data_IF_479069698099
#
_entry.id   IF_479069698099
#
_cell.length_a   1.000
_cell.length_b   1.000
_cell.length_c   1.000
_cell.angle_alpha   90.00
_cell.angle_beta   90.00
_cell.angle_gamma   90.00
#
_symmetry.space_group_name_H-M   'P 1'
#
loop_
_entity.id
_entity.type
_entity.pdbx_description
1 polymer ?
#
# COMPACT_ATOMS: atom_id res chain seq x y z
N UNK A 1 17.94 12.56 8.70
CA UNK A 1 18.62 13.51 7.74
C UNK A 1 19.32 12.50 6.93
N UNK A 2 18.99 12.45 5.52
CA UNK A 2 19.12 11.82 4.20
C UNK A 2 20.30 12.44 3.93
N UNK A 3 21.17 11.23 3.56
CA UNK A 3 22.61 10.81 3.63
C UNK A 3 22.77 11.07 1.94
N UNK A 4 24.01 12.36 1.21
CA UNK A 4 23.75 11.90 -0.08
C UNK A 4 25.41 11.36 -0.04
N UNK A 5 25.58 10.31 -1.16
CA UNK A 5 27.05 9.83 -1.69
C UNK A 5 26.72 9.90 -3.41
N UNK A 6 28.26 10.13 -3.20
CA UNK A 6 28.24 10.35 -5.22
C UNK A 6 28.56 8.84 -5.74
N UNK A 7 27.85 8.19 -6.61
CA UNK A 7 28.42 7.15 -6.98
C UNK A 7 29.52 6.39 -7.37
N UNK A 8 30.16 7.58 -7.95
CA UNK A 8 31.92 7.16 -8.36
C UNK A 8 33.02 7.01 -7.46
N UNK A 9 32.44 7.61 -6.05
CA UNK A 9 33.79 7.12 -5.39
C UNK A 9 33.11 5.71 -4.15
N UNK A 10 32.36 4.58 -4.33
CA UNK A 10 32.41 3.83 -3.71
C UNK A 10 32.37 1.95 -5.07
N UNK A 11 33.60 1.23 -4.56
CA UNK A 11 33.42 0.06 -5.23
C UNK A 11 32.73 -0.74 -5.16
N UNK A 12 31.52 -0.43 -4.47
CA UNK A 12 30.47 -1.81 -4.02
C UNK A 12 28.93 -0.27 -4.56
N UNK A 13 29.34 1.02 -5.15
CA UNK A 13 28.12 1.28 -6.17
C UNK A 13 27.25 0.67 -6.97
N UNK A 14 25.78 0.80 -6.96
CA UNK A 14 25.27 -0.35 -8.21
C UNK A 14 25.62 0.11 -9.33
N UNK A 15 26.00 -0.20 -10.53
CA UNK A 15 26.37 0.06 -11.96
C UNK A 15 25.82 1.74 -12.01
N UNK A 16 26.13 2.17 -12.69
CA UNK A 16 25.49 3.43 -13.35
C UNK A 16 24.71 3.66 -14.17
N UNK A 17 23.46 4.30 -13.84
CA UNK A 17 21.94 4.00 -14.95
C UNK A 17 21.05 3.28 -14.60
N UNK A 18 21.48 2.09 -13.02
CA UNK A 18 20.06 1.35 -12.41
C UNK A 18 20.08 2.22 -11.72
N UNK A 19 18.40 2.15 -11.56
CA UNK A 19 17.70 2.39 -10.65
C UNK A 19 17.07 1.21 -9.49
N UNK A 20 17.20 1.53 -8.25
CA UNK A 20 17.78 0.49 -7.00
C UNK A 20 17.09 0.61 -5.87
N UNK A 21 16.06 0.64 -5.40
CA UNK A 21 15.78 0.46 -4.02
C UNK A 21 17.56 -0.15 -3.36
N UNK A 22 18.39 0.26 -2.24
CA UNK A 22 19.45 -0.86 -2.05
C UNK A 22 19.11 -1.40 -0.82
N UNK A 23 18.33 -0.28 0.23
CA UNK A 23 18.05 -0.91 1.34
C UNK A 23 16.77 0.41 1.66
N UNK A 24 15.92 -0.59 2.62
CA UNK A 24 14.55 -0.47 3.32
C UNK A 24 14.21 -0.88 4.60
N UNK A 25 13.77 -0.38 5.84
CA UNK A 25 13.70 -0.61 6.93
C UNK A 25 12.21 0.06 7.57
N UNK A 26 11.74 -0.68 7.96
CA UNK A 26 10.25 -0.51 8.58
C UNK A 26 10.43 0.62 9.85
N UNK A 27 9.73 2.82 9.72
CA UNK A 27 9.52 2.93 10.09
C UNK A 27 8.06 3.58 10.89
N UNK A 28 8.26 4.14 11.95
CA UNK A 28 7.09 4.78 12.79
C UNK A 28 6.28 5.36 11.61
N UNK A 29 5.55 4.95 11.11
CA UNK A 29 4.35 6.44 10.15
C UNK A 29 4.85 5.89 8.41
N UNK A 30 5.63 5.34 8.01
CA UNK A 30 6.49 4.76 7.17
C UNK A 30 7.46 3.93 7.03
N UNK A 31 8.27 4.44 6.48
CA UNK A 31 9.83 3.45 5.84
C UNK A 31 11.16 4.42 5.64
N UNK A 32 12.46 3.77 6.28
CA UNK A 32 13.23 4.93 6.05
C UNK A 32 14.17 3.54 4.37
N UNK A 33 14.48 4.62 2.95
CA UNK A 33 14.45 3.90 2.08
C UNK A 33 16.01 4.26 1.49
N UNK A 34 16.64 3.50 1.16
CA UNK A 34 18.05 4.30 0.50
C UNK A 34 17.79 3.59 -1.13
N UNK A 35 18.33 5.07 -1.84
CA UNK A 35 17.89 5.15 -3.13
C UNK A 35 19.17 5.18 -3.64
N UNK A 36 19.52 4.59 -5.27
CA UNK A 36 19.91 4.41 -6.11
C UNK A 36 19.27 5.10 -7.20
N UNK A 37 20.07 6.20 -7.69
CA UNK A 37 19.72 6.36 -9.39
C UNK A 37 20.88 6.69 -10.36
N UNK A 38 20.53 7.36 -11.30
CA UNK A 38 21.34 7.43 -12.36
C UNK A 38 22.28 8.64 -12.32
N UNK A 39 21.58 9.48 -10.84
CA UNK A 39 22.70 10.33 -10.58
C UNK A 39 23.06 10.45 -9.46
N UNK A 40 22.76 9.85 -8.35
CA UNK A 40 23.55 9.42 -7.34
C UNK A 40 23.01 8.22 -6.12
N UNK A 41 23.14 8.51 -4.72
CA UNK A 41 22.88 7.32 -3.93
C UNK A 41 22.14 8.35 -2.75
N UNK A 42 21.10 7.98 -2.33
CA UNK A 42 20.14 8.90 -1.45
C UNK A 42 19.81 8.26 -0.38
N UNK A 43 20.93 8.27 0.69
CA UNK A 43 20.77 7.35 2.01
C UNK A 43 19.49 7.10 3.00
N UNK A 44 18.91 6.52 3.91
CA UNK A 44 17.72 6.51 4.81
C UNK A 44 16.60 8.25 4.71
N UNK A 45 16.00 8.09 3.31
CA UNK A 45 15.13 9.15 3.30
C UNK A 45 13.67 8.15 3.58
N UNK A 46 12.91 9.18 4.15
CA UNK A 46 11.81 8.86 5.01
C UNK A 46 10.72 8.94 4.23
N UNK A 47 9.91 7.88 4.10
CA UNK A 47 9.07 7.79 2.65
C UNK A 47 7.82 7.40 3.54
N UNK A 48 6.97 8.37 4.14
CA UNK A 48 5.43 8.22 4.77
C UNK A 48 4.23 7.17 4.31
N UNK A 49 4.93 6.41 3.68
CA UNK A 49 4.17 5.45 3.04
C UNK A 49 4.66 4.35 3.55
N UNK A 50 2.97 3.10 3.65
CA UNK A 50 3.83 1.59 3.69
C UNK A 50 3.55 1.06 2.59
N UNK A 51 4.39 -0.69 2.67
CA UNK A 51 4.66 -1.36 1.92
C UNK A 51 5.72 -0.91 0.69
N UNK A 52 6.50 -2.21 0.49
CA UNK A 52 7.63 -2.04 -0.38
C UNK A 52 7.29 -1.89 -1.80
N UNK A 53 6.00 -2.10 -2.71
CA UNK A 53 5.71 -1.13 -3.75
C UNK A 53 5.79 0.49 -3.60
N UNK A 54 5.54 0.88 -2.38
CA UNK A 54 5.94 2.24 -2.15
C UNK A 54 6.79 2.81 -2.44
N UNK A 55 7.72 1.91 -1.77
CA UNK A 55 9.50 2.13 -2.04
C UNK A 55 10.09 2.68 -3.17
N UNK A 56 9.22 1.66 -4.18
CA UNK A 56 9.44 1.41 -5.63
C UNK A 56 9.26 2.30 -6.25
N UNK A 57 7.64 3.22 -5.71
CA UNK A 57 7.22 4.21 -6.23
C UNK A 57 7.66 5.46 -6.47
N UNK A 58 8.65 5.52 -5.01
CA UNK A 58 8.87 6.68 -4.34
C UNK A 58 10.13 6.85 -5.55
N UNK A 59 11.29 5.52 -5.57
CA UNK A 59 12.17 5.41 -6.42
C UNK A 59 11.85 6.21 -8.16
N UNK A 60 11.22 5.63 -8.50
CA UNK A 60 10.52 6.30 -10.17
C UNK A 60 10.10 7.74 -9.92
N UNK A 61 10.09 8.00 -8.84
CA UNK A 61 9.12 9.65 -8.51
C UNK A 61 10.48 10.55 -8.37
N UNK A 62 11.44 9.94 -7.66
CA UNK A 62 12.50 10.67 -7.73
C UNK A 62 13.45 10.72 -9.04
N UNK A 63 13.84 9.74 -9.90
CA UNK A 63 14.24 9.38 -10.85
C UNK A 63 13.44 10.41 -12.03
N UNK A 64 12.14 10.60 -12.15
CA UNK A 64 11.29 11.58 -12.68
C UNK A 64 11.80 13.02 -12.66
N UNK A 65 11.76 12.86 -10.85
CA UNK A 65 12.29 14.44 -10.87
C UNK A 65 13.83 14.89 -11.19
N UNK A 66 14.38 14.20 -11.01
CA UNK A 66 15.84 14.14 -11.67
C UNK A 66 16.28 14.35 -12.82
N UNK A 67 15.23 13.39 -13.74
CA UNK A 67 15.04 14.18 -15.28
C UNK A 67 14.81 15.25 -15.87
N UNK A 68 13.34 15.88 -14.65
CA UNK A 68 13.31 17.24 -14.76
C UNK A 68 14.07 18.42 -14.81
N UNK A 69 15.30 18.14 -13.52
CA UNK A 69 15.97 18.73 -13.20
C UNK A 69 17.57 18.53 -13.91
N UNK A 70 17.02 18.13 -15.01
CA UNK A 70 18.22 17.92 -16.03
C UNK A 70 19.04 16.90 -16.14
N UNK A 71 18.80 15.50 -15.12
CA UNK A 71 19.18 14.29 -14.73
C UNK A 71 20.92 15.02 -13.87
N UNK A 72 20.66 15.50 -13.11
CA UNK A 72 21.40 15.88 -11.99
C UNK A 72 20.68 15.52 -10.80
N UNK A 73 21.58 15.31 -9.50
CA UNK A 73 21.13 14.43 -8.34
C UNK A 73 20.48 15.96 -7.89
N UNK A 74 19.16 16.06 -7.30
CA UNK A 74 18.90 16.58 -6.20
C UNK A 74 19.19 16.85 -4.78
N UNK A 75 19.19 18.15 -4.22
CA UNK A 75 19.56 18.52 -3.14
C UNK A 75 18.76 17.60 -1.86
N UNK A 76 19.56 16.76 -1.13
CA UNK A 76 18.71 15.99 -0.21
C UNK A 76 17.97 16.81 0.60
N UNK A 77 17.97 17.80 1.19
CA UNK A 77 16.54 18.45 1.69
C UNK A 77 15.35 18.90 0.49
N UNK A 78 15.90 18.51 -0.73
CA UNK A 78 14.40 18.58 -1.54
C UNK A 78 14.17 17.39 -1.39
N UNK A 79 14.49 16.31 -1.36
CA UNK A 79 14.53 15.15 -1.14
C UNK A 79 13.44 14.98 -0.22
N UNK A 80 14.08 14.74 1.01
CA UNK A 80 13.14 14.95 2.35
C UNK A 80 12.17 15.90 2.58
N UNK A 81 12.07 17.40 2.05
CA UNK A 81 10.55 17.93 2.01
C UNK A 81 10.00 17.19 0.97
N UNK A 82 10.62 16.89 -0.43
CA UNK A 82 9.16 16.20 -1.13
C UNK A 82 8.62 14.86 -0.54
N UNK A 83 9.52 14.04 0.09
CA UNK A 83 8.64 13.20 0.66
C UNK A 83 8.07 13.13 1.62
N UNK A 84 8.35 14.06 2.53
CA UNK A 84 7.83 14.09 4.02
C UNK A 84 6.21 14.60 3.79
N UNK A 85 6.01 15.53 2.53
CA UNK A 85 4.94 15.98 2.06
C UNK A 85 4.07 15.20 1.33
N UNK A 86 4.36 13.93 0.80
CA UNK A 86 3.77 12.95 0.46
C UNK A 86 2.47 12.71 0.74
N UNK A 87 1.57 12.01 0.34
CA UNK A 87 0.28 11.77 0.77
C UNK A 87 -0.45 10.83 -0.47
N UNK A 88 -0.93 9.45 0.24
CA UNK A 88 -1.63 8.67 -1.26
C UNK A 88 -3.05 8.11 -0.23
N UNK A 89 -3.89 8.98 -0.68
CA UNK A 89 -5.50 8.48 -0.06
C UNK A 89 -5.34 7.47 -0.37
N UNK A 90 -6.12 6.12 -0.27
CA UNK A 90 -6.63 4.98 -0.04
C UNK A 90 -5.75 4.09 -1.20
N UNK A 91 -4.11 4.36 0.11
CA UNK A 91 -3.21 3.51 -0.55
C UNK A 91 -2.52 2.87 1.02
N UNK A 92 -3.15 1.87 1.41
CA UNK A 92 -2.85 1.48 2.76
C UNK A 92 -3.20 2.82 4.18
N UNK A 93 -3.69 3.77 3.69
CA UNK A 93 -3.81 4.59 4.56
C UNK A 93 -4.55 4.68 5.97
N UNK A 94 -3.82 4.90 7.06
CA UNK A 94 -4.56 5.00 8.32
C UNK A 94 -5.18 5.80 9.01
N UNK A 95 -6.59 5.57 8.84
CA UNK A 95 -7.67 6.64 9.05
C UNK A 95 -8.04 6.85 10.61
N UNK A 96 -7.55 5.67 11.54
CA UNK A 96 -7.67 5.77 12.58
C UNK A 96 -6.80 4.69 13.19
N UNK A 97 -6.49 5.15 14.24
CA UNK A 97 -5.24 3.82 14.97
C UNK A 97 -6.04 2.79 16.47
N UNK A 98 -7.68 4.16 16.91
CA UNK A 98 -7.81 2.67 18.18
C UNK A 98 -9.60 2.74 17.98
N UNK A 99 -10.33 1.49 17.09
CA UNK A 99 -9.56 0.17 16.68
C UNK A 99 -8.60 0.82 15.39
N UNK A 100 -7.80 0.04 15.03
CA UNK A 100 -7.36 0.71 13.50
C UNK A 100 -8.19 0.45 12.52
N UNK A 101 -8.17 1.53 11.93
CA UNK A 101 -8.80 1.58 10.54
C UNK A 101 -8.24 1.85 9.19
N UNK A 102 -8.03 0.82 8.60
CA UNK A 102 -6.83 1.15 7.18
C UNK A 102 -7.98 1.38 5.92
N UNK A 103 -7.38 1.98 4.91
CA UNK A 103 -8.16 2.41 3.82
C UNK A 103 -7.20 1.89 2.73
N UNK A 104 -7.58 1.12 1.73
CA UNK A 104 -6.89 0.88 0.54
C UNK A 104 -7.88 0.81 -0.60
N UNK A 105 -7.34 0.71 -1.76
CA UNK A 105 -8.17 1.17 -3.01
C UNK A 105 -7.95 -0.47 -4.04
N UNK A 106 -6.98 -1.52 -3.66
CA UNK A 106 -7.09 -2.48 -4.41
C UNK A 106 -8.37 -3.36 -4.51
N UNK A 107 -7.91 -3.73 -5.81
CA UNK A 107 -9.37 -4.02 -6.45
C UNK A 107 -8.66 -4.95 -7.65
N UNK A 108 -7.85 -5.75 -7.29
CA UNK A 108 -7.71 -7.15 -7.74
C UNK A 108 -6.76 -7.86 -7.46
N UNK A 109 -6.26 -8.89 -7.90
CA UNK A 109 -5.45 -9.84 -7.18
C UNK A 109 -4.11 -9.58 -6.69
N UNK A 110 -3.78 -8.64 -7.52
CA UNK A 110 -2.25 -8.53 -7.61
C UNK A 110 -2.08 -7.15 -6.72
N UNK A 111 -2.98 -6.61 -6.94
CA UNK A 111 -3.04 -5.50 -5.81
C UNK A 111 -3.16 -5.85 -4.49
N UNK A 112 -3.85 -7.08 -4.23
CA UNK A 112 -4.41 -7.54 -2.60
C UNK A 112 -3.27 -8.08 -2.12
N UNK A 113 -2.64 -8.81 -3.45
CA UNK A 113 -0.97 -9.33 -2.77
C UNK A 113 -0.12 -8.47 -2.10
N UNK A 114 -0.57 -7.52 -2.50
CA UNK A 114 0.67 -6.00 -2.49
C UNK A 114 0.05 -5.73 -1.29
N UNK A 115 -0.64 -5.43 -0.90
CA UNK A 115 -1.94 -4.60 -0.22
C UNK A 115 -1.27 -5.84 1.26
N UNK A 116 -1.91 -7.33 1.61
CA UNK A 116 -1.71 -8.01 1.97
C UNK A 116 -0.12 -8.14 2.59
N UNK A 117 0.31 -8.54 1.67
CA UNK A 117 2.21 -7.74 2.60
C UNK A 117 2.63 -7.09 3.24
N UNK A 118 2.13 -5.71 2.45
CA UNK A 118 2.25 -4.62 3.40
C UNK A 118 2.11 -4.33 4.85
N UNK A 119 0.37 -5.45 4.94
CA UNK A 119 -0.06 -5.10 6.12
C UNK A 119 0.64 -6.41 7.01
N UNK A 120 0.94 -7.61 6.83
CA UNK A 120 1.70 -8.07 7.61
C UNK A 120 2.96 -8.07 8.20
N UNK A 121 3.76 -7.29 7.08
CA UNK A 121 5.12 -6.17 7.57
C UNK A 121 4.77 -5.92 8.44
N UNK A 122 3.97 -4.48 8.34
CA UNK A 122 3.95 -3.22 9.34
C UNK A 122 3.17 -3.29 10.07
N UNK A 123 2.13 -3.88 10.72
CA UNK A 123 0.87 -4.12 11.34
C UNK A 123 0.88 -5.22 12.13
N UNK A 124 0.76 -5.34 13.43
CA UNK A 124 0.44 -7.09 14.22
C UNK A 124 -0.96 -6.63 14.78
N UNK A 125 -1.52 -7.26 13.82
CA UNK A 125 -2.75 -7.11 14.03
C UNK A 125 -3.18 -8.88 15.17
N UNK A 126 -3.91 -8.56 15.77
CA UNK A 126 -4.20 -9.58 16.19
C UNK A 126 -5.87 -10.69 15.51
N UNK A 127 -6.46 -9.73 15.45
CA UNK A 127 -7.74 -9.38 14.31
C UNK A 127 -7.84 -8.61 13.42
N UNK A 128 -8.37 -8.80 12.36
CA UNK A 128 -8.70 -8.29 11.11
C UNK A 128 -9.35 -8.58 10.51
N UNK A 129 -10.71 -7.56 10.32
CA UNK A 129 -12.23 -7.73 9.67
C UNK A 129 -12.13 -6.88 8.15
N UNK A 130 -12.08 -7.61 7.06
CA UNK A 130 -12.18 -7.17 5.48
C UNK A 130 -13.85 -6.56 5.60
N UNK A 131 -13.60 -5.27 5.35
CA UNK A 131 -14.92 -4.57 4.90
C UNK A 131 -14.87 -4.72 3.28
N UNK A 132 -15.44 -5.26 2.19
CA UNK A 132 -15.29 -4.77 0.80
C UNK A 132 -16.50 -4.83 0.11
N UNK A 133 -16.24 -4.31 -0.70
CA UNK A 133 -17.37 -3.86 -2.00
C UNK A 133 -16.74 -3.84 -3.17
N UNK A 134 -17.09 -4.33 -4.69
CA UNK A 134 -16.33 -4.36 -5.61
C UNK A 134 -17.26 -3.93 -6.76
N UNK A 135 -16.69 -3.65 -7.83
CA UNK A 135 -17.35 -3.58 -9.34
C UNK A 135 -17.14 -4.98 -9.88
N UNK A 136 -18.69 -4.91 -10.34
CA UNK A 136 -18.97 -5.92 -11.09
C UNK A 136 -18.11 -6.41 -12.39
N UNK A 137 -17.36 -5.66 -12.53
CA UNK A 137 -15.91 -6.37 -13.77
C UNK A 137 -15.07 -6.82 -13.02
N UNK A 138 -14.63 -6.83 -12.40
CA UNK A 138 -13.12 -7.45 -11.13
C UNK A 138 -13.64 -8.65 -11.03
N UNK A 139 -12.35 -9.75 -10.60
CA UNK A 139 -12.30 -10.50 -10.01
C UNK A 139 -12.32 -10.45 -9.09
N UNK A 140 -14.13 -10.74 -8.29
CA UNK A 140 -14.21 -10.67 -6.55
C UNK A 140 -13.61 -11.70 -5.81
N UNK A 141 -13.65 -12.98 -6.67
CA UNK A 141 -12.90 -14.17 -5.89
C UNK A 141 -11.56 -14.04 -5.74
N UNK A 142 -10.57 -13.71 -6.91
CA UNK A 142 -9.02 -13.64 -6.91
C UNK A 142 -8.97 -12.23 -5.76
N UNK A 143 -10.20 -11.34 -5.42
CA UNK A 143 -9.88 -10.81 -4.50
C UNK A 143 -10.35 -10.91 -2.77
N UNK A 144 -10.97 -11.94 -2.73
CA UNK A 144 -11.32 -12.19 -1.40
C UNK A 144 -10.40 -13.35 -1.03
N UNK A 145 -10.34 -14.25 -1.92
CA UNK A 145 -9.13 -15.43 -1.92
C UNK A 145 -7.56 -14.94 -1.56
N UNK A 146 -7.13 -13.81 -1.78
CA UNK A 146 -6.05 -12.72 -1.72
C UNK A 146 -5.97 -12.37 -0.52
N UNK A 147 -7.16 -11.95 0.28
CA UNK A 147 -7.20 -11.39 1.58
C UNK A 147 -7.78 -12.09 2.49
N UNK A 148 -8.39 -13.49 2.64
CA UNK A 148 -8.88 -14.87 3.23
C UNK A 148 -7.49 -14.76 4.05
N UNK A 149 -6.22 -15.30 3.46
CA UNK A 149 -5.04 -15.84 4.26
C UNK A 149 -5.15 -14.77 5.54
N UNK A 150 -5.34 -13.65 5.83
CA UNK A 150 -4.74 -12.06 6.78
C UNK A 150 -5.70 -11.50 7.32
N UNK A 151 -7.09 -12.14 7.18
CA UNK A 151 -8.24 -11.87 7.44
C UNK A 151 -9.08 -12.76 8.45
N UNK A 152 -9.89 -12.45 9.58
CA UNK A 152 -10.48 -13.67 9.99
C UNK A 152 -11.99 -13.57 9.84
N UNK A 153 -12.56 -12.25 9.22
CA UNK A 153 -13.83 -12.38 8.38
C UNK A 153 -13.81 -11.28 7.83
N UNK A 154 -15.07 -11.24 6.29
CA UNK A 154 -14.98 -10.25 5.83
C UNK A 154 -16.66 -9.51 5.36
N UNK A 155 -16.79 -8.33 5.85
CA UNK A 155 -17.90 -7.98 5.09
C UNK A 155 -18.61 -7.10 4.23
N UNK A 156 -19.68 -7.79 3.63
CA UNK A 156 -19.80 -7.45 2.24
C UNK A 156 -20.49 -5.90 2.52
N UNK A 157 -20.04 -5.16 1.59
CA UNK A 157 -20.88 -3.74 1.64
C UNK A 157 -21.52 -3.74 0.36
N UNK A 158 -22.56 -2.93 -0.23
CA UNK A 158 -22.41 -2.23 -1.26
C UNK A 158 -21.42 -0.97 -1.27
N UNK A 159 -21.48 -0.34 -2.95
CA UNK A 159 -20.31 0.84 -3.15
C UNK A 159 -21.11 1.66 -4.06
N UNK A 160 -21.64 3.18 -3.97
CA UNK A 160 -22.19 3.89 -4.76
C UNK A 160 -21.68 3.91 -6.14
N UNK A 161 -21.90 3.10 -7.25
CA UNK A 161 -21.57 3.05 -8.60
C UNK A 161 -22.54 2.29 -9.23
N UNK A 162 -22.76 2.99 -10.22
CA UNK A 162 -24.18 1.97 -11.46
C UNK A 162 -23.03 0.45 -11.94
N UNK A 163 -21.73 0.39 -11.56
CA UNK A 163 -21.39 -0.79 -11.90
C UNK A 163 -20.65 -1.46 -11.04
N UNK A 164 -21.40 -1.19 -9.48
CA UNK A 164 -21.13 -1.86 -8.58
C UNK A 164 -21.55 -3.42 -8.38
N UNK A 165 -20.67 -4.90 -8.40
CA UNK A 165 -21.72 -5.86 -7.86
C UNK A 165 -22.75 -5.87 -6.58
N UNK A 166 -23.63 -6.81 -7.18
CA UNK A 166 -25.35 -7.14 -5.79
C UNK A 166 -23.86 -7.28 -4.81
N UNK A 167 -24.35 -6.99 -3.51
CA UNK A 167 -23.87 -7.14 -2.60
C UNK A 167 -24.34 -8.51 -1.89
N UNK A 168 -25.65 -9.01 -2.53
CA UNK A 168 -25.97 -10.51 -1.99
C UNK A 168 -25.08 -11.36 -2.84
N UNK A 169 -25.01 -11.03 -4.65
CA UNK A 169 -23.71 -12.05 -4.97
C UNK A 169 -22.77 -11.81 -4.55
N UNK A 170 -22.20 -10.47 -3.85
CA UNK A 170 -20.70 -10.70 -3.64
C UNK A 170 -20.72 -11.33 -2.29
N UNK A 171 -21.74 -11.50 -1.57
CA UNK A 171 -21.70 -12.29 0.01
C UNK A 171 -22.04 -13.75 -0.59
N UNK A 172 -22.19 -14.15 -1.80
CA UNK A 172 -22.67 -15.66 -2.25
C UNK A 172 -21.41 -16.21 -2.42
N UNK A 173 -20.37 -15.13 -3.13
CA UNK A 173 -18.91 -15.66 -3.50
C UNK A 173 -18.09 -15.67 -2.21
N UNK A 174 -18.10 -14.55 -1.18
CA UNK A 174 -17.37 -14.04 0.06
C UNK A 174 -17.73 -15.77 0.74
N UNK A 175 -19.10 -16.30 0.66
CA UNK A 175 -18.86 -17.71 1.36
C UNK A 175 -18.59 -19.03 1.11
N UNK A 176 -18.20 -18.69 -0.32
CA UNK A 176 -17.53 -20.25 -1.70
C UNK A 176 -15.73 -19.88 -0.74
N UNK A 177 -15.61 -18.50 -0.56
CA UNK A 177 -14.17 -18.78 0.03
C UNK A 177 -13.93 -18.51 1.73
N UNK A 178 -14.43 -18.19 2.50
CA UNK A 178 -14.63 -17.80 3.66
C UNK A 178 -14.83 -18.95 4.37
N UNK A 179 -16.48 -19.95 4.14
CA UNK A 179 -17.29 -20.24 4.82
C UNK A 179 -18.11 -19.40 5.48
N UNK A 180 -19.56 -19.73 5.46
CA UNK A 180 -20.80 -18.82 5.95
C UNK A 180 -20.58 -18.51 7.28
N UNK A 181 -19.64 -18.82 8.35
CA UNK A 181 -19.96 -17.69 9.69
C UNK A 181 -18.45 -16.93 9.71
N UNK A 182 -17.95 -17.17 8.20
CA UNK A 182 -16.92 -15.84 8.60
C UNK A 182 -17.30 -14.15 7.53
N UNK A 183 -18.65 -14.63 7.29
CA UNK A 183 -19.09 -13.58 5.99
C UNK A 183 -20.38 -13.02 6.86
N UNK A 184 -20.69 -11.49 6.66
CA UNK A 184 -21.30 -11.00 6.81
C UNK A 184 -21.82 -9.87 5.71
N UNK A 185 -23.15 -9.67 5.44
CA UNK A 185 -23.72 -8.83 4.53
C UNK A 185 -24.90 -8.00 4.43
N UNK A 186 -24.27 -6.61 4.16
CA UNK A 186 -24.55 -5.51 5.12
C UNK A 186 -25.76 -4.56 3.58
N UNK A 187 -26.38 -4.24 3.69
CA UNK A 187 -27.11 -3.75 2.83
C UNK A 187 -26.59 -1.82 2.97
N UNK A 188 -25.76 -1.91 4.28
CA UNK A 188 -25.10 -0.11 4.06
C UNK A 188 -23.87 -0.28 4.32
N UNK A 189 -23.45 0.79 3.81
CA UNK A 189 -22.18 0.94 4.49
C UNK A 189 -21.56 1.32 5.42
N UNK A 190 -22.15 2.47 5.83
CA UNK A 190 -22.00 2.49 7.85
C UNK A 190 -22.64 1.25 8.32
N UNK A 191 -23.47 0.98 8.44
CA UNK A 191 -23.90 -0.46 9.18
C UNK A 191 -22.68 -1.53 9.04
N UNK A 192 -22.40 -1.76 8.08
CA UNK A 192 -20.64 -2.91 7.68
C UNK A 192 -19.65 -2.28 8.30
N UNK A 193 -19.44 -1.52 8.21
CA UNK A 193 -18.15 -0.68 9.33
C UNK A 193 -18.73 -0.42 10.65
N UNK A 194 -19.75 -0.20 11.13
CA UNK A 194 -20.24 -0.61 12.47
C UNK A 194 -20.04 -2.15 12.81
N UNK A 195 -20.33 -3.00 12.20
CA UNK A 195 -20.67 -4.49 12.34
C UNK A 195 -18.89 -4.47 12.74
N UNK A 196 -17.64 -4.41 11.53
CA UNK A 196 -16.42 -4.72 11.67
C UNK A 196 -15.37 -4.50 12.74
N UNK A 197 -15.81 -3.44 13.18
CA UNK A 197 -15.51 -2.41 14.85
C UNK A 197 -16.06 -2.88 15.99
N UNK A 198 -16.94 -3.37 15.88
CA UNK A 198 -17.91 -4.22 17.30
C UNK A 198 -16.90 -5.45 17.97
#
# INVERSE_FOLDING_TARGET
>A
MCRERDPQEDPASPEAGVLQVLDRQLAVGGQLVTFATAAAVYEDAFVPLHGEYQAHNALLALAAAEAVHGGRRLPARIVEDGFASVTSPGRLEVLRSSPTVLVDAGHNPHGIEALTGAIEEAFGFQHLVAVLGVMADKDAEGVLAGLEPVTDAVVCVPIDSPRAMDVDDLGEIAQEVYGADRVVVSQQLDEGVAQAVA
#
